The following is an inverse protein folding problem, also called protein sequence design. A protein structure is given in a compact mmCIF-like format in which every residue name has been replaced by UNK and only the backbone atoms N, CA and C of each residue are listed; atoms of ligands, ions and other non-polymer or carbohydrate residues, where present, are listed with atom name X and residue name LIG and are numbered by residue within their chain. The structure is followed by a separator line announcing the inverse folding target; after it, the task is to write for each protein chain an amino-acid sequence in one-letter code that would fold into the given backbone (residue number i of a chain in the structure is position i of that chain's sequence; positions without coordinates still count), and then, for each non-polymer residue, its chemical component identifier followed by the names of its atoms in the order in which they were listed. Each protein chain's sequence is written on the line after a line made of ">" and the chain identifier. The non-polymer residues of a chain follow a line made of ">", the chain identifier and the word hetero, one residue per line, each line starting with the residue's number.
data_IF_549965180138
#
_entry.id   IF_549965180138
#
_cell.length_a   1.000
_cell.length_b   1.000
_cell.length_c   1.000
_cell.angle_alpha   90.00
_cell.angle_beta   90.00
_cell.angle_gamma   90.00
#
_symmetry.space_group_name_H-M   'P 1'
#
loop_
_entity.id
_entity.type
_entity.pdbx_description
1 polymer ?
#
# COMPACT_ATOMS: atom_id res chain seq x y z
N UNK A 1 -5.16 10.63 5.28
CA UNK A 1 -5.29 9.33 4.92
C UNK A 1 -4.20 8.86 4.29
N UNK A 2 -4.54 7.61 3.47
CA UNK A 2 -3.37 6.89 3.01
C UNK A 2 -2.70 7.27 1.76
N UNK A 3 -3.13 8.08 0.78
CA UNK A 3 -2.82 9.54 0.19
C UNK A 3 -2.15 10.82 0.59
N UNK A 4 -2.03 10.62 1.78
CA UNK A 4 -1.34 11.91 2.47
C UNK A 4 -0.03 11.14 3.35
N UNK A 5 -0.13 9.39 3.85
CA UNK A 5 0.79 8.75 4.16
C UNK A 5 1.71 8.72 3.29
N UNK A 6 1.17 8.03 1.88
CA UNK A 6 2.34 7.78 0.76
C UNK A 6 2.85 9.12 0.19
N UNK A 7 2.33 10.56 0.20
CA UNK A 7 3.25 11.51 -0.40
C UNK A 7 4.28 11.74 1.32
N UNK A 8 4.16 11.45 2.19
CA UNK A 8 5.14 11.81 3.34
C UNK A 8 6.52 10.76 3.41
N UNK A 9 5.91 9.07 2.45
CA UNK A 9 6.68 8.17 2.95
C UNK A 9 7.69 8.89 1.51
N UNK A 10 7.04 9.10 0.38
CA UNK A 10 7.97 9.59 -0.76
C UNK A 10 8.91 11.15 -0.18
N UNK A 11 8.79 11.46 0.67
CA UNK A 11 8.93 12.57 1.02
C UNK A 11 11.04 11.98 1.71
N UNK A 12 10.06 11.55 2.32
CA UNK A 12 10.93 10.86 3.94
C UNK A 12 11.79 9.87 2.90
N UNK A 13 11.84 9.78 1.65
CA UNK A 13 12.39 8.20 0.97
C UNK A 13 13.30 9.13 0.42
N UNK A 14 13.14 10.36 -0.33
CA UNK A 14 13.75 11.02 -1.16
C UNK A 14 15.51 12.08 -0.19
N UNK A 15 14.34 12.38 0.92
CA UNK A 15 15.46 13.06 2.15
C UNK A 15 16.73 11.71 2.48
N UNK A 16 16.12 10.48 2.81
CA UNK A 16 17.34 9.13 2.97
C UNK A 16 18.14 9.05 1.87
N UNK A 17 17.64 8.96 0.76
CA UNK A 17 18.42 8.73 -0.35
C UNK A 17 19.82 10.10 -0.89
N UNK A 18 18.96 11.41 -0.39
CA UNK A 18 19.99 12.29 -0.19
C UNK A 18 21.05 12.73 0.60
N UNK A 19 20.83 11.57 2.12
CA UNK A 19 21.48 11.25 3.13
C UNK A 19 22.67 10.48 2.75
N UNK A 20 22.18 9.26 2.41
CA UNK A 20 23.28 8.10 1.78
C UNK A 20 24.18 8.55 0.46
N UNK A 21 23.20 9.35 -0.40
CA UNK A 21 24.72 10.27 -1.57
C UNK A 21 25.79 10.49 -0.71
N UNK A 22 25.77 11.73 0.41
CA UNK A 22 26.33 12.52 1.17
C UNK A 22 27.20 11.61 1.97
N UNK A 23 26.82 10.50 2.64
CA UNK A 23 27.64 9.48 3.57
C UNK A 23 28.54 9.30 2.48
N UNK A 24 28.11 8.37 1.24
CA UNK A 24 28.49 8.16 0.78
C UNK A 24 29.94 8.81 0.19
N UNK A 25 29.82 9.83 -0.42
CA UNK A 25 30.62 11.09 -0.62
C UNK A 25 32.18 11.11 0.55
N UNK A 26 31.53 11.37 2.18
CA UNK A 26 32.01 11.57 3.07
C UNK A 26 32.76 10.35 3.38
N UNK A 27 32.40 8.91 3.21
CA UNK A 27 33.12 7.49 3.36
C UNK A 27 34.07 7.42 2.17
N UNK A 28 33.44 7.89 1.12
CA UNK A 28 34.75 8.51 -0.01
C UNK A 28 36.38 9.10 0.50
N UNK A 29 35.85 10.13 0.80
CA UNK A 29 36.89 11.51 1.45
C UNK A 29 37.74 10.49 2.33
N UNK A 30 37.04 9.70 3.74
CA UNK A 30 37.67 8.89 4.23
C UNK A 30 38.68 8.01 3.96
N UNK A 31 38.95 7.09 2.46
CA UNK A 31 39.08 6.53 1.86
C UNK A 31 40.18 6.81 0.97
N UNK A 32 39.94 7.98 0.81
CA UNK A 32 41.46 9.00 -0.10
C UNK A 32 42.29 9.01 1.21
N UNK A 33 42.18 9.97 2.06
CA UNK A 33 42.91 9.85 3.13
C UNK A 33 43.56 8.93 3.77
N UNK A 34 42.87 7.70 4.21
CA UNK A 34 43.42 6.17 4.68
C UNK A 34 44.13 6.01 3.51
N UNK A 35 44.01 5.81 1.87
CA UNK A 35 45.45 5.94 1.42
C UNK A 35 46.62 6.74 1.47
N UNK A 36 46.27 8.02 1.43
CA UNK A 36 47.75 9.31 1.59
C UNK A 36 48.30 8.38 2.65
N UNK A 37 47.32 8.28 3.65
CA UNK A 37 48.40 7.66 5.20
C UNK A 37 48.51 6.42 4.99
N UNK A 38 48.02 5.61 4.44
CA UNK A 38 49.37 4.45 3.99
C UNK A 38 50.36 5.21 3.22
N UNK A 39 50.50 5.87 2.30
CA UNK A 39 51.55 6.27 1.39
C UNK A 39 52.37 6.98 2.04
N UNK A 40 52.11 7.49 3.24
CA UNK A 40 52.95 8.45 4.28
C UNK A 40 53.49 7.21 5.10
N UNK A 41 52.85 6.55 5.58
CA UNK A 41 53.47 5.39 6.44
C UNK A 41 54.49 4.46 5.87
N UNK A 42 54.27 3.95 4.17
CA UNK A 42 55.27 3.15 3.43
C UNK A 42 56.58 4.13 3.63
N UNK A 43 56.60 5.46 3.06
CA UNK A 43 57.93 6.46 3.02
C UNK A 43 58.47 6.12 4.40
N UNK A 44 58.15 6.54 5.75
CA UNK A 44 58.71 6.65 7.38
C UNK A 44 59.17 5.20 7.16
N UNK A 45 58.25 3.76 6.80
CA UNK A 45 59.22 2.76 6.79
C UNK A 45 60.37 2.42 5.84
N UNK A 46 59.96 2.94 4.94
CA UNK A 46 61.68 2.86 3.74
C UNK A 46 62.62 3.55 4.62
N UNK A 47 62.37 5.30 5.35
CA UNK A 47 63.56 5.54 5.85
C UNK A 47 64.11 5.27 6.96
N UNK A 48 62.80 4.14 7.97
CA UNK A 48 63.40 3.54 9.22
C UNK A 48 64.07 2.07 8.43
N UNK A 49 64.04 1.70 7.27
CA UNK A 49 64.91 1.04 6.66
C UNK A 49 66.13 1.69 6.56
N UNK A 50 66.53 2.72 5.50
CA UNK A 50 67.44 3.12 5.34
C UNK A 50 68.63 3.30 6.73
N UNK A 51 67.78 4.21 7.67
CA UNK A 51 68.08 4.53 9.00
C UNK A 51 68.85 3.24 9.39
N UNK A 52 68.37 2.07 9.39
CA UNK A 52 68.96 0.85 10.05
C UNK A 52 70.51 0.45 9.63
N UNK A 53 70.34 0.93 7.89
CA UNK A 53 71.37 0.27 7.21
C UNK A 53 72.19 1.30 7.59
N UNK A 54 72.11 2.82 7.40
CA UNK A 54 73.05 3.89 7.31
C UNK A 54 74.16 3.61 9.47
N UNK A 55 72.66 2.95 10.25
CA UNK A 55 73.37 2.76 11.51
C UNK A 55 74.50 1.57 12.07
N UNK A 56 74.14 0.14 10.79
CA UNK A 56 74.87 -0.19 10.48
C UNK A 56 75.73 -0.01 10.18
N UNK A 57 76.29 0.40 9.26
CA UNK A 57 77.56 0.89 8.43
C UNK A 57 78.03 2.13 9.33
N UNK A 58 77.76 2.74 10.38
CA UNK A 58 78.20 3.77 11.39
C UNK A 58 78.94 2.71 12.46
N UNK A 59 77.83 1.48 12.94
CA UNK A 59 78.42 0.75 14.03
C UNK A 59 80.01 0.14 13.05
N UNK A 60 79.99 -0.69 12.09
CA UNK A 60 81.46 -0.72 11.51
C UNK A 60 82.33 -0.28 11.16
N UNK A 61 81.82 1.02 10.90
CA UNK A 61 83.21 2.04 10.82
C UNK A 61 83.50 2.41 12.37
N UNK A 62 83.03 2.45 13.08
CA UNK A 62 82.97 2.95 14.35
C UNK A 62 84.02 1.66 15.27
N UNK A 63 83.82 0.14 15.28
CA UNK A 63 84.51 -1.03 15.18
C UNK A 63 85.77 -1.00 14.73
N UNK A 64 85.90 -0.40 13.47
CA UNK A 64 86.96 -0.19 12.82
C UNK A 64 88.47 0.92 13.29
N UNK A 65 87.61 1.86 14.08
CA UNK A 65 88.58 3.05 14.60
C UNK A 65 88.96 2.20 15.64
N UNK A 66 88.53 1.29 16.36
CA UNK A 66 89.09 0.67 17.91
C UNK A 66 89.17 1.53 18.95
N UNK A 67 89.49 1.74 19.85
CA UNK A 67 89.18 2.57 21.11
C UNK A 67 88.64 3.86 20.81
N UNK A 68 89.21 4.84 20.00
CA UNK A 68 88.94 5.61 19.66
C UNK A 68 87.02 5.88 19.10
N UNK A 69 86.68 4.80 18.98
CA UNK A 69 85.25 4.77 18.09
C UNK A 69 84.54 4.57 18.89
N UNK A 70 84.83 4.07 20.48
CA UNK A 70 83.67 3.48 21.05
C UNK A 70 82.04 4.45 21.45
N UNK A 71 82.30 5.65 21.70
CA UNK A 71 81.61 6.77 21.93
C UNK A 71 80.16 6.60 21.08
N UNK A 72 81.15 6.70 19.20
CA UNK A 72 80.20 6.46 18.33
C UNK A 72 79.78 5.14 17.81
N UNK A 73 80.39 3.79 18.34
CA UNK A 73 79.64 2.69 18.04
C UNK A 73 78.35 2.90 19.41
N UNK A 74 78.14 3.19 20.19
CA UNK A 74 77.35 3.00 21.43
C UNK A 74 76.09 4.03 20.65
N UNK A 75 76.29 5.38 20.15
CA UNK A 75 75.68 5.67 19.49
C UNK A 75 74.75 4.90 18.53
N UNK A 76 75.40 4.50 17.31
CA UNK A 76 75.11 3.91 16.46
C UNK A 76 74.79 3.13 16.41
N UNK A 77 74.50 2.30 17.80
CA UNK A 77 73.82 1.28 18.06
C UNK A 77 71.96 1.52 18.74
N UNK A 78 72.26 2.68 18.97
CA UNK A 78 71.39 3.02 19.60
C UNK A 78 70.15 3.77 18.43
N UNK A 79 70.98 4.61 17.59
CA UNK A 79 70.01 4.79 16.41
C UNK A 79 69.76 3.62 15.36
N UNK A 80 70.29 2.77 15.19
CA UNK A 80 69.53 0.98 14.65
C UNK A 80 68.35 0.95 15.50
N UNK A 81 68.69 0.74 16.76
CA UNK A 81 67.66 -0.33 17.42
C UNK A 81 66.34 1.08 17.39
N UNK A 82 66.48 2.40 17.39
CA UNK A 82 65.11 3.27 17.13
C UNK A 82 64.40 3.50 16.11
N UNK A 83 65.38 2.78 14.84
CA UNK A 83 64.95 2.58 13.43
C UNK A 83 64.12 1.16 13.55
N UNK A 84 64.79 0.30 13.90
CA UNK A 84 63.85 -0.50 14.25
C UNK A 84 62.49 -0.84 14.88
N UNK A 85 62.76 0.08 15.98
CA UNK A 85 61.55 0.09 16.73
C UNK A 85 60.19 0.74 15.94
N UNK A 86 60.65 1.98 14.65
CA UNK A 86 60.31 2.66 14.01
C UNK A 86 59.75 1.89 12.96
N UNK A 87 60.21 1.16 12.85
CA UNK A 87 59.55 0.14 11.20
C UNK A 87 58.82 -0.91 11.69
N UNK A 88 58.59 -1.16 13.26
CA UNK A 88 57.95 -2.20 13.77
C UNK A 88 56.29 -1.15 13.89
N UNK A 89 56.89 0.41 14.39
CA UNK A 89 55.58 0.98 14.58
C UNK A 89 54.61 0.97 13.24
N UNK A 90 55.21 1.14 12.43
CA UNK A 90 55.01 1.79 10.94
C UNK A 90 54.40 0.50 10.70
N UNK A 91 54.49 -1.07 11.00
CA UNK A 91 54.18 -1.70 10.22
C UNK A 91 52.37 -2.56 11.23
N UNK A 92 52.67 -1.94 12.34
CA UNK A 92 51.17 -1.87 13.11
C UNK A 92 50.63 -0.74 12.75
N UNK A 93 50.71 0.56 12.06
CA UNK A 93 50.11 1.75 11.70
C UNK A 93 49.66 1.15 10.23
N UNK A 94 50.24 0.63 9.29
CA UNK A 94 49.89 0.23 8.22
C UNK A 94 48.65 -1.01 8.48
N UNK A 95 48.54 -1.99 9.44
CA UNK A 95 47.96 -2.73 9.27
C UNK A 95 46.92 -2.17 9.59
N UNK A 96 46.15 -1.00 10.81
CA UNK A 96 45.20 -0.69 10.92
C UNK A 96 44.93 0.85 9.66
N UNK A 97 45.44 0.94 9.00
CA UNK A 97 44.83 1.69 7.66
C UNK A 97 44.91 0.95 6.64
N UNK A 98 45.37 -0.46 6.75
CA UNK A 98 44.51 -1.44 5.73
C UNK A 98 43.07 -1.90 6.52
N UNK A 99 42.89 -2.00 8.04
CA UNK A 99 41.73 -2.31 8.26
C UNK A 99 40.60 -0.61 8.26
N UNK A 100 40.91 0.17 8.49
CA UNK A 100 40.17 1.07 8.00
C UNK A 100 39.75 1.29 6.58
N UNK A 101 40.49 1.05 4.90
CA UNK A 101 40.37 0.95 4.08
C UNK A 101 39.24 0.13 3.64
N UNK A 102 39.58 -1.89 4.30
CA UNK A 102 38.84 -2.52 4.26
C UNK A 102 37.43 -1.80 5.02
N UNK A 103 36.90 -1.29 6.06
CA UNK A 103 35.87 -0.95 6.41
C UNK A 103 35.33 0.06 6.21
N UNK A 104 36.08 0.87 5.18
CA UNK A 104 35.31 2.35 4.26
C UNK A 104 34.40 1.45 3.58
N UNK A 105 35.36 0.29 2.79
CA UNK A 105 35.15 -0.43 1.36
C UNK A 105 33.71 -0.89 1.85
N UNK A 106 33.31 -1.42 2.95
CA UNK A 106 31.91 -2.42 3.78
C UNK A 106 30.71 -1.21 3.76
N UNK A 107 31.56 -0.20 4.14
CA UNK A 107 30.50 0.55 4.36
C UNK A 107 29.98 1.52 3.24
N UNK A 108 30.76 1.63 2.12
CA UNK A 108 29.86 1.98 0.59
C UNK A 108 29.60 1.03 -0.09
N UNK A 109 29.59 -0.23 0.23
CA UNK A 109 29.16 -1.33 -0.32
C UNK A 109 27.32 -1.64 0.81
N UNK A 110 27.30 -0.94 1.83
CA UNK A 110 26.17 -1.03 2.76
C UNK A 110 25.44 -0.02 2.06
N UNK A 111 26.08 1.27 2.12
CA UNK A 111 25.28 3.03 1.25
C UNK A 111 24.33 2.25 -0.33
N UNK A 112 25.50 1.59 -0.86
CA UNK A 112 24.89 1.55 -2.01
C UNK A 112 23.70 -0.06 -2.21
N UNK A 113 23.77 -0.64 -1.37
CA UNK A 113 22.77 -1.70 -0.64
C UNK A 113 21.47 -0.88 -0.06
N UNK A 114 21.32 0.34 0.53
CA UNK A 114 20.48 0.94 0.97
C UNK A 114 19.58 2.04 0.03
N UNK A 115 20.52 2.46 -0.75
CA UNK A 115 20.24 3.37 -2.47
C UNK A 115 19.41 2.44 -3.11
N UNK A 116 19.45 1.27 -3.62
CA UNK A 116 18.54 0.08 -4.04
C UNK A 116 17.36 -0.11 -3.27
N UNK A 117 17.60 -0.47 -2.38
CA UNK A 117 16.26 -0.77 -0.97
C UNK A 117 15.55 0.71 -1.10
N UNK A 118 15.92 2.06 -1.22
CA UNK A 118 15.14 2.97 -1.71
C UNK A 118 14.30 2.98 -2.37
N UNK A 119 14.93 2.33 -3.85
CA UNK A 119 14.00 2.57 -5.22
C UNK A 119 13.04 1.75 -5.61
N UNK A 120 12.96 0.61 -4.46
CA UNK A 120 12.31 -0.74 -4.71
C UNK A 120 10.68 -0.31 -3.77
N UNK A 121 11.18 0.70 -2.62
CA UNK A 121 10.00 1.15 -1.46
C UNK A 121 9.28 2.29 -2.30
N UNK A 122 10.40 3.39 -3.27
CA UNK A 122 9.37 4.23 -3.72
C UNK A 122 8.96 3.47 -4.59
N UNK A 123 9.07 2.82 -5.94
CA UNK A 123 7.93 1.57 -6.08
C UNK A 123 6.65 0.91 -6.05
N UNK A 124 6.99 0.62 -5.01
CA UNK A 124 6.23 0.04 -3.93
C UNK A 124 4.62 1.11 -3.90
N UNK A 125 5.26 2.16 -3.35
CA UNK A 125 4.80 3.27 -2.44
C UNK A 125 4.18 3.65 -3.84
N UNK A 126 4.23 4.00 -5.06
CA UNK A 126 3.72 4.37 -6.52
C UNK A 126 2.82 3.35 -6.30
N UNK A 127 3.09 2.31 -6.51
CA UNK A 127 2.22 1.22 -6.57
C UNK A 127 1.06 1.51 -5.91
N UNK A 128 1.23 1.90 -4.43
CA UNK A 128 0.40 1.76 -3.53
C UNK A 128 -1.11 3.09 -3.83
N UNK A 129 -0.47 4.32 -3.97
CA UNK A 129 -0.97 5.29 -4.48
C UNK A 129 -1.92 4.99 -5.75
N UNK A 130 -1.55 4.21 -6.67
CA UNK A 130 -2.13 3.58 -7.84
C UNK A 130 -3.47 3.10 -7.36
N UNK A 131 -3.57 2.19 -6.56
CA UNK A 131 -4.34 1.17 -6.21
C UNK A 131 -5.33 2.05 -4.87
N UNK A 132 -4.98 2.92 -4.30
CA UNK A 132 -5.83 3.94 -3.40
C UNK A 132 -6.48 4.68 -4.62
N UNK A 133 -6.42 5.48 -5.79
CA UNK A 133 -7.03 6.62 -6.71
C UNK A 133 -8.06 5.24 -7.30
N UNK A 134 -7.67 4.03 -7.54
CA UNK A 134 -8.80 2.79 -8.49
C UNK A 134 -9.25 2.45 -6.86
N UNK A 135 -9.37 2.47 -5.63
CA UNK A 135 -10.43 2.26 -4.45
C UNK A 135 -11.07 3.50 -4.63
N UNK A 136 -11.04 4.62 -4.62
CA UNK A 136 -11.61 5.99 -4.91
C UNK A 136 -13.05 5.85 -5.73
N UNK A 137 -12.24 5.47 -6.69
CA UNK A 137 -12.82 5.52 -8.03
C UNK A 137 -14.36 4.66 -7.57
N UNK A 138 -13.85 3.08 -7.26
CA UNK A 138 -14.67 2.38 -7.13
C UNK A 138 -15.53 2.30 -5.90
N UNK A 139 -14.91 2.99 -5.07
CA UNK A 139 -15.99 3.72 -3.85
C UNK A 139 -16.91 4.66 -4.17
N UNK A 140 -16.65 5.18 -5.27
CA UNK A 140 -17.81 6.60 -5.45
C UNK A 140 -18.69 5.84 -6.53
N UNK A 141 -18.15 4.55 -7.88
CA UNK A 141 -19.27 4.02 -8.13
C UNK A 141 -20.22 3.07 -7.71
N UNK A 142 -19.65 2.40 -6.34
CA UNK A 142 -20.13 1.49 -5.28
C UNK A 142 -21.33 2.82 -4.68
N UNK A 143 -21.01 3.95 -4.49
CA UNK A 143 -22.21 4.65 -3.70
C UNK A 143 -23.14 5.45 -4.49
N UNK A 144 -22.54 5.50 -5.84
CA UNK A 144 -23.85 5.87 -6.69
C UNK A 144 -24.74 4.82 -7.15
N UNK A 145 -24.16 3.45 -6.92
CA UNK A 145 -25.33 2.27 -7.15
C UNK A 145 -26.27 1.82 -5.96
N UNK A 146 -25.28 2.10 -4.75
CA UNK A 146 -26.50 2.24 -3.74
C UNK A 146 -27.68 3.23 -3.52
N UNK A 147 -27.31 4.70 -4.48
CA UNK A 147 -28.41 6.06 -3.93
C UNK A 147 -29.47 4.88 -5.38
N UNK A 148 -28.73 4.73 -6.16
CA UNK A 148 -29.96 3.99 -7.10
C UNK A 148 -30.82 2.58 -6.61
N UNK A 149 -30.04 1.94 -6.17
CA UNK A 149 -30.68 0.94 -5.58
C UNK A 149 -32.03 0.99 -4.71
N UNK A 150 -31.25 2.23 -3.51
CA UNK A 150 -32.27 2.89 -2.62
C UNK A 150 -33.63 3.37 -3.46
N UNK A 151 -33.16 4.29 -4.29
CA UNK A 151 -34.34 5.04 -5.18
C UNK A 151 -35.46 4.18 -5.82
N UNK A 152 -34.75 2.55 -6.55
CA UNK A 152 -35.32 2.06 -6.52
C UNK A 152 -36.44 0.85 -6.25
N UNK A 153 -35.94 0.88 -4.82
CA UNK A 153 -36.70 0.42 -3.38
C UNK A 153 -37.42 1.41 -2.80
N UNK A 154 -37.28 2.64 -3.09
CA UNK A 154 -38.77 3.29 -2.60
C UNK A 154 -39.69 3.43 -4.02
N UNK A 155 -39.58 3.37 -5.14
CA UNK A 155 -40.31 3.16 -6.24
C UNK A 155 -41.33 2.04 -6.09
N UNK A 156 -40.26 1.24 -5.78
CA UNK A 156 -41.19 -0.56 -5.20
C UNK A 156 -42.26 -0.80 -4.72
N UNK A 157 -41.55 -0.21 -3.36
CA UNK A 157 -42.66 0.55 -2.23
C UNK A 157 -43.49 0.80 -2.39
N UNK A 158 -43.82 2.07 -3.19
CA UNK A 158 -45.06 2.96 -3.94
C UNK A 158 -46.10 1.77 -4.36
N UNK A 159 -45.21 1.45 -5.53
CA UNK A 159 -46.19 0.04 -6.48
C UNK A 159 -46.52 -0.79 -5.56
N UNK A 160 -46.28 -1.34 -4.74
CA UNK A 160 -46.53 -2.17 -3.86
C UNK A 160 -47.77 -1.83 -2.85
N UNK A 161 -48.02 -0.31 -2.73
CA UNK A 161 -48.92 0.45 -1.80
C UNK A 161 -49.90 0.64 -2.77
N UNK A 162 -49.91 0.98 -4.17
CA UNK A 162 -50.73 1.01 -5.41
C UNK A 162 -51.72 -0.47 -5.96
N UNK A 163 -50.65 -1.19 -5.58
CA UNK A 163 -51.07 -2.73 -6.13
C UNK A 163 -52.17 -2.77 -4.85
N UNK A 164 -52.19 -2.32 -3.03
CA UNK A 164 -52.88 -2.79 -2.12
C UNK A 164 -53.84 -2.02 -2.30
N UNK A 165 -54.37 -0.67 -3.31
CA UNK A 165 -55.06 -0.03 -3.21
C UNK A 165 -56.05 -0.46 -4.09
N UNK A 166 -55.70 -0.93 -5.49
CA UNK A 166 -56.64 -1.63 -6.51
C UNK A 166 -56.75 -3.22 -6.06
N UNK A 167 -56.26 -3.76 -5.19
CA UNK A 167 -57.08 -5.37 -4.26
C UNK A 167 -58.02 -4.70 -3.62
N UNK A 168 -58.37 -3.83 -2.70
CA UNK A 168 -59.33 -3.25 -2.11
C UNK A 168 -60.27 -2.64 -2.90
N UNK A 169 -60.37 -1.90 -3.83
CA UNK A 169 -61.02 -1.60 -4.62
C UNK A 169 -61.99 -2.33 -5.82
N UNK A 170 -61.07 -3.72 -5.65
CA UNK A 170 -61.50 -5.07 -6.94
C UNK A 170 -62.30 -5.44 -5.67
N UNK A 171 -61.46 -5.32 -4.25
CA UNK A 171 -62.87 -6.95 -3.17
C UNK A 171 -64.23 -5.73 -3.32
N UNK A 172 -63.95 -4.42 -2.90
CA UNK A 172 -65.50 -3.64 -2.82
C UNK A 172 -66.31 -3.80 -4.60
N UNK A 173 -66.22 -3.90 -5.80
CA UNK A 173 -66.54 -3.75 -7.04
C UNK A 173 -66.88 -5.59 -6.68
N UNK A 174 -66.08 -6.47 -6.48
CA UNK A 174 -67.00 -7.80 -6.36
C UNK A 174 -68.31 -8.07 -5.31
N UNK A 175 -68.27 -6.96 -4.14
CA UNK A 175 -69.80 -6.95 -2.95
C UNK A 175 -70.49 -6.44 -3.65
N UNK A 176 -70.20 -5.02 -4.48
CA UNK A 176 -71.43 -4.55 -5.05
C UNK A 176 -71.81 -5.46 -6.37
N UNK A 177 -70.91 -6.30 -7.07
CA UNK A 177 -71.76 -7.49 -7.93
C UNK A 177 -72.30 -7.95 -7.48
N UNK A 178 -72.34 -9.02 -6.94
CA UNK A 178 -73.04 -9.35 -5.19
C UNK A 178 -74.02 -9.15 -5.23
N UNK A 179 -74.32 -7.96 -4.82
CA UNK A 179 -75.28 -7.49 -4.14
C UNK A 179 -76.61 -6.75 -5.33
N UNK A 180 -75.75 -6.99 -6.38
CA UNK A 180 -76.62 -6.58 -7.93
C UNK A 180 -76.91 -7.87 -8.30
N UNK A 181 -76.43 -8.66 -7.97
CA UNK A 181 -76.69 -10.46 -8.83
C UNK A 181 -77.45 -11.09 -8.11
N UNK A 182 -77.62 -10.63 -6.49
CA UNK A 182 -78.93 -10.79 -5.24
C UNK A 182 -80.28 -10.67 -5.81
N UNK A 183 -79.98 -9.04 -6.29
CA UNK A 183 -81.20 -7.90 -6.83
C UNK A 183 -82.12 -8.64 -7.91
N UNK A 184 -81.16 -8.78 -8.72
CA UNK A 184 -81.47 -9.42 -10.40
C UNK A 184 -82.17 -10.79 -9.78
N UNK A 185 -81.84 -11.45 -8.96
CA UNK A 185 -82.37 -12.82 -9.17
C UNK A 185 -83.64 -12.48 -8.31
N UNK A 186 -83.89 -11.80 -7.58
CA UNK A 186 -85.35 -11.36 -6.76
C UNK A 186 -86.30 -10.64 -7.85
N UNK A 187 -85.92 -10.08 -8.73
CA UNK A 187 -86.24 -9.21 -9.60
C UNK A 187 -86.76 -10.55 -10.52
N UNK A 188 -86.08 -11.53 -11.07
CA UNK A 188 -86.66 -12.00 -11.79
C UNK A 188 -87.33 -13.41 -11.71
N UNK A 189 -87.28 -13.28 -10.06
CA UNK A 189 -88.63 -14.68 -9.21
C UNK A 189 -89.89 -14.02 -9.15
N UNK A 190 -89.43 -12.78 -9.00
CA UNK A 190 -91.06 -11.57 -9.03
C UNK A 190 -91.37 -11.69 -10.33
N UNK A 191 -90.71 -11.36 -11.27
CA UNK A 191 -91.02 -11.28 -13.04
C UNK A 191 -92.16 -12.80 -13.30
N UNK A 192 -91.53 -14.24 -12.76
CA UNK A 192 -91.68 -15.17 -13.15
C UNK A 192 -93.21 -15.43 -12.19
N UNK A 193 -93.40 -15.15 -10.73
CA UNK A 193 -94.70 -14.69 -10.08
C UNK A 193 -95.95 -13.95 -10.98
N UNK A 194 -95.30 -13.31 -11.49
CA UNK A 194 -96.06 -12.10 -11.95
C UNK A 194 -96.68 -12.44 -13.38
N UNK A 195 -95.69 -13.33 -14.18
CA UNK A 195 -96.04 -13.64 -15.45
C UNK A 195 -96.88 -15.37 -15.57
N UNK A 196 -96.92 -16.25 -13.91
CA UNK A 196 -97.70 -17.07 -13.69
C UNK A 196 -99.70 -16.61 -13.56
N UNK A 197 -99.35 -15.36 -12.72
CA UNK A 197 -100.71 -14.64 -12.33
C UNK A 197 -101.39 -14.89 -13.50
N UNK A 198 -100.70 -13.86 -14.78
CA UNK A 198 -101.00 -13.41 -15.92
C UNK A 198 -101.39 -14.45 -16.52
N UNK A 199 -100.93 -15.58 -16.50
CA UNK A 199 -101.36 -16.75 -17.45
C UNK A 199 -102.70 -17.25 -16.78
N UNK A 200 -102.78 -17.62 -15.15
CA UNK A 200 -103.95 -18.04 -14.96
C UNK A 200 -105.14 -17.11 -14.99
N UNK A 201 -105.03 -15.85 -15.23
CA UNK A 201 -105.76 -14.91 -15.38
C UNK A 201 -106.41 -14.93 -16.52
N UNK A 202 -105.31 -14.94 -17.81
CA UNK A 202 -105.99 -15.34 -19.06
C UNK A 202 -106.54 -16.27 -19.10
N UNK A 203 -106.24 -17.76 -18.86
CA UNK A 203 -106.61 -19.27 -18.36
C UNK A 203 -108.21 -19.01 -18.01
N UNK A 204 -108.67 -18.38 -17.11
CA UNK A 204 -109.70 -17.77 -16.45
C UNK A 204 -110.81 -17.22 -16.99
N UNK A 205 -110.25 -16.33 -17.79
CA UNK A 205 -110.83 -15.75 -18.76
C UNK A 205 -111.34 -16.10 -19.66
N UNK A 206 -110.46 -17.01 -20.54
CA UNK A 206 -111.01 -17.74 -21.44
C UNK A 206 -111.92 -18.82 -21.44
N UNK A 207 -112.26 -19.13 -20.23
CA UNK A 207 -112.77 -20.28 -19.88
C UNK A 207 -114.59 -19.64 -19.13
N UNK A 208 -113.97 -18.41 -19.22
CA UNK A 208 -115.07 -17.57 -18.29
C UNK A 208 -116.35 -17.77 -20.01
N UNK A 209 -115.17 -16.89 -20.90
CA UNK A 209 -115.88 -16.72 -22.17
C UNK A 209 -116.67 -17.59 -22.72
N UNK A 210 -115.57 -19.08 -22.46
CA UNK A 210 -116.06 -20.26 -23.53
C UNK A 210 -117.47 -21.03 -22.45
N UNK A 211 -117.44 -20.59 -21.32
CA UNK A 211 -118.83 -20.93 -20.82
C UNK A 211 -119.91 -20.18 -21.28
N UNK A 212 -119.89 -18.36 -21.50
CA UNK A 212 -120.91 -17.48 -21.84
C UNK A 212 -121.61 -18.33 -23.26
N UNK A 213 -120.47 -18.79 -24.17
CA UNK A 213 -120.77 -18.32 -25.62
C UNK A 213 -121.37 -20.79 -25.30
N UNK A 214 -121.84 -21.27 -24.66
CA UNK A 214 -122.23 -22.34 -24.00
C UNK A 214 -123.98 -22.06 -23.73
N UNK A 215 -124.27 -20.46 -23.70
CA UNK A 215 -125.72 -20.61 -23.32
C UNK A 215 -126.17 -19.71 -24.33
#
# INVERSE_FOLDING_TARGET
>A
GIATQTNEANTLMADTEAKAIATNEDVGRLSEAAEQIGSVVNLIRDIAEQTNLLALNATIEAARAGEAGRGFAVVATEVKELASQTAKATEEIATQVSGIQGSTQNAVSAILAITESMKEVRGLTASIAKSVDEQLSATQEISQAVASASSGTTTASGNVDSVAGSIEKTSEFAAEVDQTSLSLADATQQLAREVERFLNDVAKDVEERRKASRK
#
